data_IF_773510191759
#
_entry.id   IF_773510191759
#
_cell.length_a   1.000
_cell.length_b   1.000
_cell.length_c   1.000
_cell.angle_alpha   90.00
_cell.angle_beta   90.00
_cell.angle_gamma   90.00
#
_symmetry.space_group_name_H-M   'P 1'
#
loop_
_entity.id
_entity.type
_entity.pdbx_description
1 polymer ?
#
# COMPACT_ATOMS: atom_id res chain seq x y z
N UNK A 1 22.06 -12.04 7.54
CA UNK A 1 21.49 -13.50 7.58
C UNK A 1 22.27 -14.60 7.72
N UNK A 2 22.42 -15.61 8.19
CA UNK A 2 23.00 -16.83 8.68
C UNK A 2 22.79 -17.64 7.36
N UNK A 3 24.32 -18.51 7.27
CA UNK A 3 24.54 -18.71 6.33
C UNK A 3 23.35 -19.98 5.82
N UNK A 4 22.53 -20.62 6.70
CA UNK A 4 21.39 -21.45 6.35
C UNK A 4 20.73 -21.06 5.54
N UNK A 5 20.25 -20.05 5.86
CA UNK A 5 19.17 -19.13 5.91
C UNK A 5 19.16 -18.84 4.09
N UNK A 6 20.59 -18.19 3.74
CA UNK A 6 21.38 -17.77 2.46
C UNK A 6 21.02 -18.91 1.20
N UNK A 7 21.49 -19.91 2.35
CA UNK A 7 21.79 -21.16 1.10
C UNK A 7 20.34 -21.79 0.87
N UNK A 8 19.08 -21.15 1.16
CA UNK A 8 17.44 -21.52 0.66
C UNK A 8 17.54 -20.50 -0.68
N UNK A 9 16.13 -21.32 -0.91
CA UNK A 9 15.91 -20.20 -2.31
C UNK A 9 15.48 -19.35 -1.82
N UNK A 10 14.50 -18.85 -1.19
CA UNK A 10 14.28 -17.39 -0.72
C UNK A 10 15.41 -16.65 -0.16
N UNK A 11 16.43 -17.07 0.74
CA UNK A 11 17.30 -16.22 1.14
C UNK A 11 18.07 -16.06 -0.41
N UNK A 12 18.87 -16.98 -1.40
CA UNK A 12 19.17 -16.51 -2.59
C UNK A 12 18.72 -15.99 -3.44
N UNK A 13 17.71 -15.70 -3.60
CA UNK A 13 16.30 -14.44 -4.21
C UNK A 13 16.63 -13.49 -3.88
N UNK A 14 16.91 -13.24 -2.50
CA UNK A 14 16.83 -11.95 -1.63
C UNK A 14 18.40 -11.31 -1.69
N UNK A 15 18.80 -11.84 -2.14
CA UNK A 15 20.65 -11.87 -2.29
C UNK A 15 20.71 -11.43 -3.55
N UNK A 16 20.13 -12.06 -4.70
CA UNK A 16 20.07 -11.03 -5.86
C UNK A 16 19.08 -9.61 -6.02
N UNK A 17 18.51 -10.10 -4.98
CA UNK A 17 17.24 -8.76 -5.26
C UNK A 17 18.16 -7.31 -4.87
N UNK A 18 18.97 -8.00 -3.22
CA UNK A 18 20.04 -7.14 -2.74
C UNK A 18 21.02 -6.59 -3.85
N UNK A 19 21.56 -7.54 -4.73
CA UNK A 19 23.01 -6.79 -5.55
C UNK A 19 22.08 -6.02 -6.69
N UNK A 20 20.98 -6.81 -7.25
CA UNK A 20 20.22 -5.43 -8.06
C UNK A 20 19.87 -4.69 -7.83
N UNK A 21 19.10 -4.34 -6.43
CA UNK A 21 18.68 -2.85 -5.94
C UNK A 21 19.95 -2.10 -5.87
N UNK A 22 21.20 -2.55 -5.10
CA UNK A 22 22.19 -1.48 -5.39
C UNK A 22 22.91 -0.97 -6.58
N UNK A 23 22.44 -1.70 -7.77
CA UNK A 23 22.64 -1.37 -9.35
C UNK A 23 22.02 -0.15 -9.40
N UNK A 24 20.15 -0.41 -9.60
CA UNK A 24 19.28 0.55 -9.25
C UNK A 24 19.55 1.64 -9.23
N UNK A 25 20.17 1.83 -7.69
CA UNK A 25 20.73 3.26 -6.91
C UNK A 25 21.95 3.88 -7.95
N UNK A 26 22.87 3.49 -8.46
CA UNK A 26 23.81 3.74 -9.24
C UNK A 26 23.62 4.91 -9.87
N UNK A 27 22.38 4.84 -10.98
CA UNK A 27 22.34 6.21 -11.90
C UNK A 27 21.45 7.26 -11.25
N UNK A 28 21.05 7.20 -9.72
CA UNK A 28 20.43 8.52 -9.06
C UNK A 28 21.90 8.48 -8.28
N UNK A 29 22.61 8.04 -7.65
CA UNK A 29 23.50 8.73 -6.94
C UNK A 29 24.19 9.55 -7.52
N UNK A 30 24.75 9.20 -9.40
CA UNK A 30 25.77 9.67 -9.73
C UNK A 30 24.65 11.24 -10.43
N UNK A 31 23.41 11.29 -10.55
CA UNK A 31 22.53 12.38 -11.02
C UNK A 31 22.56 13.13 -9.77
N UNK A 32 22.28 12.85 -8.58
CA UNK A 32 22.24 13.52 -7.23
C UNK A 32 23.87 14.33 -7.07
N UNK A 33 25.22 13.41 -7.44
CA UNK A 33 26.33 14.56 -7.00
C UNK A 33 26.26 15.33 -8.07
N UNK A 34 25.68 15.25 -9.70
CA UNK A 34 25.60 16.25 -10.68
C UNK A 34 24.92 17.44 -10.51
N UNK A 35 23.93 16.85 -9.07
CA UNK A 35 22.32 18.07 -9.76
C UNK A 35 21.51 17.81 -11.06
N UNK A 36 21.76 16.78 -11.14
CA UNK A 36 21.04 16.61 -12.89
C UNK A 36 19.57 16.48 -12.47
N UNK A 37 19.50 15.84 -11.42
CA UNK A 37 17.62 15.37 -11.43
C UNK A 37 16.65 16.72 -10.98
N UNK A 38 15.65 16.54 -11.92
CA UNK A 38 14.23 17.36 -12.68
C UNK A 38 13.77 17.50 -11.09
N UNK A 39 13.20 18.74 -10.76
CA UNK A 39 13.11 19.62 -9.52
C UNK A 39 12.00 18.33 -8.99
N UNK A 40 10.79 18.29 -9.73
CA UNK A 40 9.71 17.58 -9.04
C UNK A 40 10.11 15.98 -8.23
N UNK A 41 11.03 15.44 -8.99
CA UNK A 41 11.02 14.08 -8.83
C UNK A 41 12.62 14.29 -7.46
N UNK A 42 13.17 15.02 -7.56
CA UNK A 42 14.25 15.40 -6.34
C UNK A 42 13.23 15.80 -5.08
N UNK A 43 12.19 16.80 -5.04
CA UNK A 43 11.19 16.91 -4.23
C UNK A 43 10.56 15.47 -3.37
N UNK A 44 9.93 14.46 -4.61
CA UNK A 44 8.95 13.61 -4.40
C UNK A 44 9.89 12.50 -3.57
N UNK A 45 11.29 12.53 -4.15
CA UNK A 45 11.99 11.49 -3.82
C UNK A 45 12.53 12.02 -2.52
N UNK A 46 12.61 13.43 -1.66
CA UNK A 46 12.82 13.75 -0.53
C UNK A 46 11.95 13.32 0.70
N UNK A 47 10.53 14.35 -0.31
CA UNK A 47 9.58 13.55 0.66
C UNK A 47 8.70 12.07 1.35
N UNK A 48 9.12 11.35 0.49
CA UNK A 48 9.37 9.74 0.49
C UNK A 48 10.29 9.80 1.28
N UNK A 49 12.27 10.10 1.11
CA UNK A 49 12.90 9.72 2.30
C UNK A 49 12.23 10.56 3.87
N UNK A 50 11.77 11.34 4.07
CA UNK A 50 11.28 12.20 4.91
C UNK A 50 9.72 11.17 5.45
N UNK A 51 9.07 10.88 5.09
CA UNK A 51 8.49 9.66 5.38
C UNK A 51 8.70 8.41 6.18
N UNK A 52 9.60 8.06 5.11
CA UNK A 52 10.44 6.66 5.64
C UNK A 52 11.06 6.90 7.14
N UNK A 53 11.53 7.97 7.28
CA UNK A 53 12.04 8.39 8.41
C UNK A 53 11.49 8.73 9.93
N UNK A 54 9.99 9.05 9.84
CA UNK A 54 8.68 9.87 10.16
C UNK A 54 8.10 8.48 10.65
N UNK A 55 8.62 7.46 10.23
CA UNK A 55 7.89 5.69 10.30
C UNK A 55 6.60 5.99 9.56
N UNK A 56 6.46 6.89 8.73
CA UNK A 56 4.78 7.19 7.85
C UNK A 56 5.40 6.32 6.86
N UNK A 57 5.54 4.77 6.79
CA UNK A 57 5.39 4.00 5.35
C UNK A 57 4.37 4.18 4.46
N UNK A 58 3.30 4.40 5.06
CA UNK A 58 2.07 4.61 4.50
C UNK A 58 2.26 5.87 3.21
N UNK A 59 2.59 6.71 3.41
CA UNK A 59 2.48 8.32 2.95
C UNK A 59 3.66 8.03 1.98
N UNK A 60 5.02 7.04 2.41
CA UNK A 60 5.85 7.19 1.61
C UNK A 60 5.45 5.89 0.19
N UNK A 61 4.47 5.42 0.30
CA UNK A 61 4.27 4.07 -0.36
C UNK A 61 3.37 4.78 -1.44
N UNK A 62 2.46 6.15 -1.17
CA UNK A 62 1.34 6.54 -1.53
C UNK A 62 2.33 8.01 -2.86
N UNK A 63 3.45 8.49 -2.44
CA UNK A 63 4.23 9.09 -2.86
C UNK A 63 4.93 8.52 -3.58
N UNK A 64 5.35 7.02 -3.95
CA UNK A 64 6.23 6.09 -4.29
C UNK A 64 5.00 6.18 -5.63
N UNK A 65 4.36 5.50 -5.38
CA UNK A 65 2.95 5.37 -6.56
C UNK A 65 2.55 6.49 -6.97
N UNK A 66 2.73 7.61 -6.80
CA UNK A 66 2.43 9.09 -7.65
C UNK A 66 3.87 9.39 -8.76
N UNK A 67 4.92 9.34 -8.40
CA UNK A 67 5.69 9.32 -9.01
C UNK A 67 6.59 8.27 -10.04
N UNK A 68 6.08 7.07 -9.54
CA UNK A 68 5.48 5.73 -10.55
C UNK A 68 4.91 5.68 -11.83
N UNK A 69 3.33 6.16 -11.11
CA UNK A 69 2.51 6.47 -12.26
C UNK A 69 2.29 7.31 -12.91
N UNK A 70 2.55 9.04 -12.65
CA UNK A 70 2.28 10.38 -12.56
C UNK A 70 0.73 10.30 -12.26
N UNK A 71 0.25 11.79 -13.12
CA UNK A 71 -1.28 12.28 -12.46
C UNK A 71 -1.93 11.78 -13.85
N UNK A 72 -1.35 10.80 -14.25
CA UNK A 72 -1.73 10.04 -15.50
C UNK A 72 -3.19 9.22 -15.32
N UNK A 73 -4.37 9.98 -15.75
CA UNK A 73 -5.60 9.19 -15.21
C UNK A 73 -5.43 7.09 -15.83
N UNK A 74 -4.84 6.91 -16.55
CA UNK A 74 -4.60 5.79 -17.00
C UNK A 74 -3.28 5.36 -17.30
N UNK A 75 -2.08 4.40 -16.40
CA UNK A 75 -1.35 4.25 -16.43
C UNK A 75 -0.58 3.03 -17.39
N UNK A 76 -1.87 2.25 -18.02
CA UNK A 76 -1.61 1.44 -18.68
C UNK A 76 -2.23 1.51 -19.78
N UNK A 77 -2.15 2.11 -21.52
CA UNK A 77 -3.16 2.02 -22.62
C UNK A 77 -3.29 1.23 -22.68
N UNK A 78 -5.01 1.12 -21.94
CA UNK A 78 -5.48 -0.42 -22.87
C UNK A 78 -6.08 -0.03 -24.01
N UNK A 79 -5.59 -0.98 -24.80
CA UNK A 79 -5.64 -0.98 -26.33
C UNK A 79 -6.57 -2.07 -25.87
N UNK A 80 -7.96 -1.98 -27.09
CA UNK A 80 -8.62 -3.32 -27.20
C UNK A 80 -9.87 -3.46 -26.04
N UNK A 81 -10.89 -2.82 -26.04
CA UNK A 81 -12.58 -3.13 -25.53
C UNK A 81 -13.52 -2.50 -26.91
N UNK A 82 -13.41 -2.97 -27.55
CA UNK A 82 -15.05 -3.01 -28.40
C UNK A 82 -14.68 -2.46 -30.29
N UNK A 83 -15.05 -2.97 -30.74
CA UNK A 83 -15.05 -2.89 -32.29
C UNK A 83 -15.50 -1.88 -32.89
N UNK A 84 -15.45 -0.24 -32.56
CA UNK A 84 -15.89 0.49 -32.96
C UNK A 84 -14.88 1.44 -32.91
N UNK A 85 -14.20 1.97 -33.10
CA UNK A 85 -13.41 3.13 -33.38
C UNK A 85 -13.65 4.53 -33.41
N UNK A 86 -14.20 4.84 -32.64
CA UNK A 86 -14.82 6.27 -32.58
C UNK A 86 -13.37 7.69 -32.36
N UNK A 87 -13.50 8.34 -33.11
CA UNK A 87 -12.31 9.08 -33.74
C UNK A 87 -11.96 10.59 -32.59
N UNK A 88 -12.67 10.37 -31.05
CA UNK A 88 -12.06 10.91 -30.26
C UNK A 88 -10.63 10.34 -29.59
N UNK A 89 -10.02 9.30 -30.38
CA UNK A 89 -8.76 8.61 -29.63
C UNK A 89 -7.66 9.41 -30.28
N UNK A 90 -7.59 10.21 -30.94
CA UNK A 90 -6.25 10.79 -31.33
C UNK A 90 -6.24 12.30 -30.68
N UNK A 91 -7.00 12.56 -30.23
CA UNK A 91 -6.53 13.76 -29.26
C UNK A 91 -6.59 13.42 -27.76
N UNK A 92 -6.71 12.26 -27.26
CA UNK A 92 -6.30 11.85 -26.11
C UNK A 92 -5.10 11.40 -25.75
N UNK A 93 -4.54 10.59 -26.81
CA UNK A 93 -3.40 9.94 -26.89
C UNK A 93 -2.28 11.44 -27.40
N UNK A 94 -2.34 12.33 -27.60
CA UNK A 94 -1.49 12.98 -28.28
C UNK A 94 -1.54 14.59 -26.68
N UNK A 95 -3.03 14.74 -26.17
CA UNK A 95 -2.80 15.84 -25.05
C UNK A 95 -2.84 15.20 -23.81
N UNK A 96 -2.80 13.72 -23.69
CA UNK A 96 -2.01 13.24 -22.04
C UNK A 96 -0.14 13.58 -22.82
N UNK A 97 -0.01 13.08 -23.29
CA UNK A 97 1.64 13.00 -23.65
C UNK A 97 2.17 14.48 -23.81
N UNK A 98 1.97 15.47 -23.81
CA UNK A 98 2.33 16.73 -24.07
C UNK A 98 2.74 17.49 -22.61
N UNK A 99 1.97 17.04 -21.59
CA UNK A 99 1.97 17.63 -20.28
C UNK A 99 3.04 17.52 -19.62
N UNK A 100 4.43 17.14 -19.76
CA UNK A 100 5.36 16.84 -19.55
C UNK A 100 5.37 15.57 -18.63
N UNK A 101 4.51 15.06 -18.20
CA UNK A 101 4.60 13.64 -16.97
C UNK A 101 4.68 12.59 -17.82
N UNK A 102 5.15 12.51 -18.49
CA UNK A 102 5.51 11.29 -19.36
C UNK A 102 6.90 10.44 -19.52
N UNK A 103 7.46 12.07 -19.49
CA UNK A 103 9.31 11.92 -19.09
C UNK A 103 9.54 11.05 -18.33
N UNK A 104 8.92 10.82 -16.35
CA UNK A 104 9.92 10.60 -15.79
C UNK A 104 9.41 8.94 -16.02
N UNK A 105 8.69 8.21 -16.68
CA UNK A 105 8.55 7.08 -16.85
C UNK A 105 9.02 6.48 -18.19
N UNK A 106 9.02 7.39 -19.11
CA UNK A 106 9.81 7.04 -20.22
C UNK A 106 11.52 6.35 -19.75
N UNK A 107 11.93 6.92 -18.95
CA UNK A 107 13.73 6.95 -18.48
C UNK A 107 13.68 4.96 -17.91
N UNK A 108 14.24 4.46 -17.89
CA UNK A 108 14.41 3.13 -18.04
C UNK A 108 14.96 3.57 -16.61
N UNK A 109 16.53 4.33 -16.57
CA UNK A 109 17.14 4.45 -15.92
C UNK A 109 15.79 4.80 -14.26
N UNK A 110 15.14 5.91 -14.51
CA UNK A 110 14.63 6.14 -13.85
C UNK A 110 13.22 5.29 -13.30
N UNK A 111 12.54 4.08 -13.51
CA UNK A 111 11.78 3.02 -13.45
C UNK A 111 12.79 2.34 -12.08
N UNK A 112 14.19 2.54 -12.69
CA UNK A 112 14.91 0.85 -12.10
C UNK A 112 15.05 1.59 -10.40
N UNK A 113 15.92 2.91 -10.46
CA UNK A 113 15.80 3.50 -9.16
C UNK A 113 14.47 3.53 -8.14
N UNK A 114 13.63 3.77 -9.18
CA UNK A 114 11.96 4.06 -8.38
C UNK A 114 11.96 2.85 -7.79
N UNK A 115 11.93 1.85 -8.69
CA UNK A 115 11.51 0.18 -8.17
C UNK A 115 12.43 -0.07 -7.21
N UNK A 116 13.56 0.41 -6.99
CA UNK A 116 14.92 0.05 -5.63
C UNK A 116 14.33 0.82 -4.44
N UNK A 117 13.73 2.36 -4.21
CA UNK A 117 13.21 2.95 -3.68
C UNK A 117 11.99 2.37 -2.78
N UNK A 118 11.30 1.50 -4.06
CA UNK A 118 10.09 0.37 -3.18
C UNK A 118 10.57 -0.40 -1.85
N UNK A 119 11.58 -0.96 -2.92
CA UNK A 119 12.38 -1.83 -2.23
C UNK A 119 12.67 -1.39 -0.52
N UNK A 120 13.57 -0.29 -0.59
CA UNK A 120 14.06 0.39 0.51
C UNK A 120 12.97 0.43 1.57
N UNK A 121 11.38 1.03 0.98
CA UNK A 121 10.89 1.00 1.84
C UNK A 121 10.35 0.19 2.78
N UNK A 122 10.12 -1.21 1.79
CA UNK A 122 9.79 -2.24 2.61
C UNK A 122 10.49 -2.83 3.00
N UNK A 123 12.10 -2.58 3.24
CA UNK A 123 13.12 -2.78 4.67
C UNK A 123 12.94 -2.25 5.50
N UNK A 124 13.05 -0.62 5.52
CA UNK A 124 13.17 0.29 6.49
C UNK A 124 11.81 -0.10 7.54
N UNK A 125 10.52 -0.59 6.65
CA UNK A 125 9.51 -0.61 7.76
C UNK A 125 9.83 -1.91 8.42
N UNK A 126 10.11 -2.78 8.16
CA UNK A 126 10.79 -4.03 9.02
C UNK A 126 11.95 -3.86 10.13
N UNK A 127 12.88 -3.22 9.80
CA UNK A 127 13.91 -2.51 10.82
C UNK A 127 13.06 -1.80 11.69
N UNK A 128 12.36 -0.83 11.35
CA UNK A 128 11.43 0.14 12.09
C UNK A 128 10.20 0.42 12.00
N UNK A 129 9.31 -0.64 12.75
CA UNK A 129 8.20 -0.84 12.58
C UNK A 129 7.22 0.29 13.11
N UNK A 130 6.17 -0.04 12.95
CA UNK A 130 5.60 1.65 13.11
C UNK A 130 4.00 0.95 13.25
N UNK A 131 3.01 1.81 13.48
CA UNK A 131 1.88 0.97 14.01
C UNK A 131 0.86 1.03 12.34
N UNK A 132 0.05 -0.04 12.60
CA UNK A 132 -0.49 -0.94 11.21
C UNK A 132 -1.23 0.23 10.50
N UNK A 133 -1.59 1.40 11.12
CA UNK A 133 -2.32 2.22 10.48
C UNK A 133 -0.95 3.40 9.49
N UNK A 134 -0.04 3.57 9.83
CA UNK A 134 1.06 4.07 9.11
C UNK A 134 1.58 2.98 8.08
N UNK A 135 1.57 1.76 8.28
CA UNK A 135 2.35 0.79 7.56
C UNK A 135 2.10 0.52 6.01
N UNK A 136 3.04 0.27 5.35
CA UNK A 136 2.57 0.09 3.44
C UNK A 136 2.05 -0.73 3.48
N UNK A 137 2.20 -2.30 4.14
CA UNK A 137 2.05 -3.81 3.68
C UNK A 137 2.56 -4.34 5.25
N UNK A 138 0.85 -4.72 5.74
CA UNK A 138 0.85 -5.36 7.17
C UNK A 138 1.09 -6.96 6.81
N UNK A 139 2.06 -7.41 6.76
CA UNK A 139 2.39 -8.81 6.59
C UNK A 139 2.56 -9.64 7.63
N UNK A 140 1.81 -10.95 7.83
CA UNK A 140 1.99 -12.03 9.59
C UNK A 140 2.98 -12.98 8.93
N UNK A 141 3.11 -13.14 7.42
CA UNK A 141 3.37 -14.55 7.06
C UNK A 141 4.90 -14.48 7.69
N UNK A 142 5.96 -15.25 7.72
CA UNK A 142 7.21 -15.32 8.37
C UNK A 142 8.24 -15.64 6.99
N UNK A 143 9.19 -14.68 6.75
CA UNK A 143 10.22 -15.15 5.48
C UNK A 143 11.44 -14.96 6.09
N UNK A 144 12.28 -15.70 6.12
CA UNK A 144 13.83 -15.46 6.63
C UNK A 144 14.95 -15.04 5.96
N UNK A 145 14.14 -15.33 4.76
CA UNK A 145 14.60 -14.67 3.33
C UNK A 145 14.58 -13.13 2.65
N UNK A 146 13.66 -12.98 3.41
CA UNK A 146 12.97 -11.27 4.17
C UNK A 146 14.15 -10.29 4.41
N UNK A 147 14.73 -10.93 5.81
CA UNK A 147 15.18 -10.49 6.87
C UNK A 147 15.24 -10.99 8.01
N UNK A 148 16.15 -10.57 8.86
CA UNK A 148 16.17 -11.41 10.26
C UNK A 148 15.40 -10.22 11.25
N UNK A 149 15.14 -9.21 10.87
CA UNK A 149 13.99 -8.36 11.58
C UNK A 149 12.66 -8.95 11.61
N UNK A 150 12.01 -9.66 12.68
CA UNK A 150 10.68 -9.88 12.67
C UNK A 150 10.23 -11.70 12.22
N UNK A 151 11.38 -12.13 11.96
CA UNK A 151 11.68 -13.53 10.86
C UNK A 151 11.30 -13.20 9.69
N UNK A 152 11.02 -11.85 9.14
CA UNK A 152 11.05 -11.64 7.86
C UNK A 152 9.36 -11.22 7.87
N UNK A 153 8.71 -10.92 9.08
CA UNK A 153 6.89 -10.52 9.23
C UNK A 153 7.46 -9.12 9.76
N UNK A 154 6.39 -8.15 9.34
CA UNK A 154 6.17 -6.81 9.29
C UNK A 154 5.58 -7.22 11.46
N UNK A 155 4.35 -7.84 11.36
CA UNK A 155 3.76 -7.90 12.67
C UNK A 155 4.80 -8.73 13.53
N UNK A 156 5.54 -9.67 13.84
CA UNK A 156 6.70 -9.93 14.18
C UNK A 156 7.97 -9.18 14.58
N UNK A 157 8.34 -8.56 13.91
CA UNK A 157 9.14 -6.94 13.43
C UNK A 157 8.32 -6.10 14.50
N UNK A 158 7.37 -5.16 14.79
CA UNK A 158 6.25 -4.87 16.08
C UNK A 158 6.33 -5.43 16.62
N UNK A 159 5.73 -6.96 17.17
CA UNK A 159 6.08 -7.52 18.58
C UNK A 159 7.28 -7.42 19.16
N UNK A 160 8.49 -7.52 18.68
CA UNK A 160 9.87 -7.80 19.19
C UNK A 160 10.14 -6.30 19.35
N UNK A 161 9.53 -4.99 18.85
CA UNK A 161 9.65 -3.75 19.09
C UNK A 161 9.20 -3.30 20.24
N UNK A 162 8.01 -3.66 20.28
CA UNK A 162 7.22 -3.43 21.83
C UNK A 162 7.76 -4.47 22.58
N UNK A 163 8.08 -5.43 22.42
CA UNK A 163 9.29 -5.79 24.05
C UNK A 163 10.32 -5.17 23.87
N UNK A 164 10.83 -4.50 23.39
CA UNK A 164 11.94 -3.54 23.70
C UNK A 164 11.80 -2.68 24.72
N UNK A 165 10.48 -2.06 24.25
CA UNK A 165 10.00 -0.87 24.91
C UNK A 165 10.06 0.11 23.97
N UNK A 166 9.57 -0.04 22.63
CA UNK A 166 9.41 0.91 21.69
C UNK A 166 8.42 0.92 21.42
N UNK A 167 7.84 2.37 22.17
CA UNK A 167 5.95 2.89 21.93
C UNK A 167 5.72 3.05 20.52
N UNK A 168 4.90 2.41 19.82
CA UNK A 168 4.66 2.98 18.54
C UNK A 168 3.51 3.87 18.59
N UNK A 169 2.58 3.76 19.63
CA UNK A 169 1.39 4.72 19.66
C UNK A 169 1.38 5.84 19.30
N UNK A 170 2.09 6.52 19.56
CA UNK A 170 2.24 7.79 19.36
C UNK A 170 2.66 8.52 17.55
N UNK A 171 3.18 7.14 16.84
CA UNK A 171 3.17 7.21 15.35
C UNK A 171 1.99 7.02 14.99
N UNK A 172 0.74 6.65 15.53
CA UNK A 172 -0.61 6.45 14.83
C UNK A 172 -0.81 7.43 13.90
N UNK A 173 -1.81 6.96 12.79
CA UNK A 173 -2.73 8.27 12.40
C UNK A 173 -3.55 8.94 13.24
N UNK A 174 -3.97 10.10 13.44
CA UNK A 174 -4.95 10.45 13.95
C UNK A 174 -6.14 9.94 13.81
N UNK A 175 -7.24 9.74 15.08
CA UNK A 175 -8.39 9.31 15.47
C UNK A 175 -8.98 9.60 14.11
N UNK A 176 -9.69 8.62 13.40
CA UNK A 176 -10.51 9.11 11.77
C UNK A 176 -11.50 10.46 12.56
N UNK A 177 -12.00 11.20 11.68
CA UNK A 177 -13.03 11.92 12.25
C UNK A 177 -14.04 11.52 12.77
N UNK A 178 -14.84 10.63 12.17
CA UNK A 178 -15.83 9.94 12.20
C UNK A 178 -15.86 8.93 13.59
N UNK A 179 -14.41 8.42 13.74
CA UNK A 179 -14.93 7.85 15.55
C UNK A 179 -15.08 9.03 16.37
N UNK A 180 -15.71 8.06 17.49
CA UNK A 180 -16.40 9.08 18.68
C UNK A 180 -16.03 8.24 19.82
N UNK A 181 -15.60 8.87 20.89
CA UNK A 181 -14.82 8.35 21.72
C UNK A 181 -15.30 6.91 22.65
N UNK A 182 -16.81 6.41 22.26
CA UNK A 182 -17.18 5.72 23.12
C UNK A 182 -17.86 4.14 22.08
N UNK A 183 -16.80 3.89 21.49
CA UNK A 183 -16.71 2.93 19.98
C UNK A 183 -17.66 3.60 19.10
N UNK A 184 -18.86 4.66 19.16
CA UNK A 184 -19.51 4.86 18.40
C UNK A 184 -19.12 5.40 16.72
N UNK A 185 -19.81 5.56 15.41
CA UNK A 185 -19.32 5.98 14.89
C UNK A 185 -19.82 7.02 14.11
N UNK A 186 -19.61 8.30 13.82
CA UNK A 186 -20.56 9.77 13.64
C UNK A 186 -20.48 9.33 11.77
N UNK A 187 -21.42 8.75 11.50
CA UNK A 187 -21.98 8.98 10.47
C UNK A 187 -22.35 9.86 9.12
N UNK A 188 -21.88 10.26 8.79
CA UNK A 188 -22.06 11.68 7.47
C UNK A 188 -23.71 11.56 7.33
N UNK A 189 -24.59 12.63 7.02
CA UNK A 189 -25.82 12.70 6.79
C UNK A 189 -26.29 12.00 5.55
N UNK A 190 -25.38 12.40 4.59
CA UNK A 190 -25.82 11.55 3.29
C UNK A 190 -26.37 9.99 3.26
N UNK A 191 -25.52 9.36 3.97
CA UNK A 191 -25.84 8.37 4.32
C UNK A 191 -26.72 7.50 5.21
N UNK A 192 -27.67 8.56 5.49
CA UNK A 192 -29.23 8.45 6.21
C UNK A 192 -29.47 7.46 5.37
N UNK A 193 -30.33 7.26 4.57
CA UNK A 193 -31.02 6.82 3.43
C UNK A 193 -30.61 5.56 3.51
N UNK A 194 -29.13 5.11 3.51
CA UNK A 194 -28.42 3.87 3.24
C UNK A 194 -28.78 3.38 4.39
N UNK A 195 -28.58 4.21 5.61
CA UNK A 195 -28.52 3.14 6.94
C UNK A 195 -30.22 2.45 7.06
N UNK A 196 -31.27 3.71 6.97
CA UNK A 196 -32.90 3.40 7.30
C UNK A 196 -33.30 2.14 6.18
N UNK A 197 -32.46 1.68 4.97
CA UNK A 197 -32.63 0.52 4.09
C UNK A 197 -32.07 -0.44 4.45
N UNK A 198 -30.99 -0.05 5.29
CA UNK A 198 -30.54 -1.70 5.99
C UNK A 198 -30.37 -1.96 7.19
N UNK A 199 -31.30 -0.82 8.18
CA UNK A 199 -32.17 -1.53 9.38
C UNK A 199 -33.24 -2.09 8.86
N UNK A 200 -34.46 -1.46 7.80
CA UNK A 200 -35.41 -2.20 7.01
C UNK A 200 -35.11 -3.91 6.76
N UNK A 201 -33.93 -3.87 6.24
CA UNK A 201 -33.38 -5.00 5.53
C UNK A 201 -33.41 -6.31 6.95
N UNK A 202 -32.47 -5.72 7.91
CA UNK A 202 -32.13 -6.67 8.78
C UNK A 202 -33.88 -6.61 9.83
N UNK A 203 -34.09 -5.63 9.82
CA UNK A 203 -35.59 -5.89 10.72
C UNK A 203 -36.44 -6.92 10.20
N UNK A 204 -36.57 -7.04 9.00
CA UNK A 204 -37.26 -8.58 8.20
C UNK A 204 -36.91 -9.59 8.01
N UNK A 205 -35.51 -9.71 7.95
CA UNK A 205 -34.43 -10.87 8.05
C UNK A 205 -34.54 -11.31 9.65
N UNK A 206 -34.74 -10.48 10.23
CA UNK A 206 -35.24 -11.05 11.94
C UNK A 206 -36.53 -11.63 12.14
N UNK A 207 -37.55 -11.15 11.93
CA UNK A 207 -39.23 -11.29 11.81
C UNK A 207 -39.37 -12.49 11.04
N UNK A 208 -38.56 -12.67 10.01
CA UNK A 208 -38.52 -14.26 8.31
C UNK A 208 -38.06 -15.34 9.51
N UNK A 209 -36.48 -15.11 10.20
CA UNK A 209 -36.12 -16.03 11.30
C UNK A 209 -37.31 -16.47 11.99
N UNK A 210 -38.16 -15.61 12.52
CA UNK A 210 -38.39 -15.58 14.00
C UNK A 210 -39.81 -16.87 13.61
N UNK A 211 -40.32 -16.87 12.28
CA UNK A 211 -41.55 -17.20 11.56
C UNK A 211 -41.32 -18.58 11.35
N UNK A 212 -39.57 -18.77 10.54
CA UNK A 212 -39.66 -19.80 10.61
C UNK A 212 -39.25 -20.94 11.48
N UNK A 213 -38.63 -20.87 12.33
CA UNK A 213 -38.39 -21.05 13.84
C UNK A 213 -39.65 -21.45 14.73
N UNK A 214 -40.49 -20.96 13.96
CA UNK A 214 -42.35 -21.09 14.67
C UNK A 214 -42.97 -22.53 13.92
N UNK A 215 -42.37 -22.41 12.56
CA UNK A 215 -43.08 -23.53 12.59
C UNK A 215 -42.22 -24.91 12.46
N UNK A 216 -41.35 -25.33 13.19
CA UNK A 216 -40.28 -26.52 13.17
C UNK A 216 -41.07 -26.93 14.64
N UNK A 217 -42.58 -26.85 14.85
CA UNK A 217 -42.89 -27.83 15.92
C UNK A 217 -43.28 -29.49 15.49
N UNK A 218 -42.48 -30.52 16.08
CA UNK A 218 -42.21 -31.43 16.30
C UNK A 218 -43.95 -32.55 15.73
N UNK A 219 -44.26 -32.75 14.72
CA UNK A 219 -45.75 -33.81 15.12
C UNK A 219 -45.53 -34.91 16.06
N UNK A 220 -46.82 -34.62 16.46
CA UNK A 220 -46.79 -35.65 17.54
C UNK A 220 -46.97 -36.93 17.08
N UNK A 221 -46.21 -38.03 17.74
CA UNK A 221 -45.52 -39.78 17.57
C UNK A 221 -46.80 -40.48 17.81
N UNK A 222 -47.62 -40.88 17.35
CA UNK A 222 -48.63 -42.09 17.27
C UNK A 222 -48.25 -43.17 17.87
#
# INVERSE_FOLDING_TARGET
RPESVKATASGYQASLTFAQTAKYLEPLFERLKHRALHEELRAGLWMMVTGMRDRNYLYANDLYLRLAIGNAPWPIGVTSVGIHERSAREKISHVMNQSGQAHIMNDEATRKYLQAMKRLISVVQRMYPTDPSRSADFETTTDLGRGVAGAGSTKLALLAAEARGESTASLGLPSAPHFMDDNKVAVPQKWKHILAKAQGDITQAHSNNEKAAGEQQPAPVQ
#
